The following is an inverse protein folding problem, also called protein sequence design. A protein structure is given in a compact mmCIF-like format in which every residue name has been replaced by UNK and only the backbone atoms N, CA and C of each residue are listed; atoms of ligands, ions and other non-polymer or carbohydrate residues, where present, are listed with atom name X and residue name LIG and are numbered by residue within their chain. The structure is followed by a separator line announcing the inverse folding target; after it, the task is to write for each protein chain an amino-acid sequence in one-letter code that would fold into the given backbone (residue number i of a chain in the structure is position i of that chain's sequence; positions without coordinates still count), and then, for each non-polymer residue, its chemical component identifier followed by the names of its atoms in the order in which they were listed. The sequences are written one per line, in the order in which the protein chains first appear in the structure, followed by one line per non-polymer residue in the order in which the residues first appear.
data_IF_578252705906
#
_entry.id   IF_578252705906
#
_cell.length_a   1.000
_cell.length_b   1.000
_cell.length_c   1.000
_cell.angle_alpha   90.00
_cell.angle_beta   90.00
_cell.angle_gamma   90.00
#
_symmetry.space_group_name_H-M   'P 1'
#
loop_
_entity.id
_entity.type
_entity.pdbx_description
1 polymer ?
#
# COMPACT_ATOMS: atom_id res chain seq x y z
N UNK A 1 -7.75 -11.99 -42.89
CA UNK A 1 -8.83 -12.07 -42.24
C UNK A 1 -8.85 -12.56 -40.81
N UNK A 2 -8.47 -12.12 -39.73
CA UNK A 2 -8.50 -12.23 -38.71
C UNK A 2 -8.37 -11.00 -37.82
N UNK A 3 -9.44 -10.27 -37.66
CA UNK A 3 -9.58 -9.23 -36.66
C UNK A 3 -10.46 -8.94 -35.61
N UNK A 4 -11.64 -9.84 -35.18
CA UNK A 4 -12.44 -10.13 -34.85
C UNK A 4 -12.38 -10.81 -33.44
N UNK A 5 -10.90 -12.08 -33.11
CA UNK A 5 -11.30 -12.39 -31.92
C UNK A 5 -10.74 -11.63 -30.95
N UNK A 6 -10.00 -10.62 -30.90
CA UNK A 6 -9.15 -9.89 -30.07
C UNK A 6 -9.71 -9.04 -29.07
N UNK A 7 -11.07 -8.50 -29.59
CA UNK A 7 -12.33 -7.82 -29.29
C UNK A 7 -13.15 -7.76 -27.94
N UNK A 8 -13.61 -9.21 -28.33
CA UNK A 8 -14.23 -10.04 -27.20
C UNK A 8 -13.47 -10.49 -25.64
N UNK A 9 -12.08 -10.94 -25.96
CA UNK A 9 -11.57 -10.78 -24.65
C UNK A 9 -11.44 -9.89 -23.94
N UNK A 10 -10.74 -9.00 -24.64
CA UNK A 10 -10.62 -7.54 -23.92
C UNK A 10 -11.62 -7.13 -23.10
N UNK A 11 -13.27 -7.26 -23.55
CA UNK A 11 -14.57 -6.54 -22.91
C UNK A 11 -14.60 -7.50 -22.03
N UNK A 12 -14.87 -8.88 -21.71
CA UNK A 12 -14.77 -10.09 -20.79
C UNK A 12 -13.80 -9.62 -19.28
N UNK A 13 -12.68 -9.32 -19.67
CA UNK A 13 -11.84 -9.11 -18.74
C UNK A 13 -12.29 -7.73 -17.83
N UNK A 14 -12.44 -7.00 -18.66
CA UNK A 14 -12.74 -5.67 -18.44
C UNK A 14 -14.52 -5.77 -17.15
N UNK A 15 -15.24 -6.45 -17.44
CA UNK A 15 -16.25 -6.95 -16.94
C UNK A 15 -15.90 -7.38 -15.61
N UNK A 16 -14.78 -8.68 -15.41
CA UNK A 16 -14.45 -8.86 -14.42
C UNK A 16 -14.10 -8.11 -13.70
N UNK A 17 -13.09 -7.48 -14.39
CA UNK A 17 -12.35 -6.18 -13.24
C UNK A 17 -12.89 -5.03 -12.40
N UNK A 18 -13.88 -4.84 -12.67
CA UNK A 18 -15.65 -4.15 -12.26
C UNK A 18 -16.00 -5.09 -11.36
N UNK A 19 -15.89 -6.56 -11.54
CA UNK A 19 -16.96 -7.21 -10.65
C UNK A 19 -15.97 -7.18 -8.90
N UNK A 20 -14.92 -7.33 -9.55
CA UNK A 20 -13.92 -6.93 -8.27
C UNK A 20 -13.88 -5.83 -7.50
N UNK A 21 -13.90 -5.18 -7.98
CA UNK A 21 -13.82 -3.92 -7.40
C UNK A 21 -15.13 -3.81 -6.96
N UNK A 22 -16.32 -3.33 -7.30
CA UNK A 22 -17.35 -3.67 -6.84
C UNK A 22 -17.62 -4.27 -5.83
N UNK A 23 -16.73 -5.36 -5.18
CA UNK A 23 -17.08 -6.31 -4.22
C UNK A 23 -16.72 -5.80 -2.87
N UNK A 24 -14.84 -5.32 -3.65
CA UNK A 24 -13.80 -4.58 -2.66
C UNK A 24 -14.28 -3.38 -1.94
N UNK A 25 -15.43 -2.48 -2.74
CA UNK A 25 -16.28 -1.77 -2.54
C UNK A 25 -17.32 -2.08 -1.10
N UNK A 26 -18.11 -3.10 -1.82
CA UNK A 26 -18.88 -3.40 -0.76
C UNK A 26 -18.12 -4.00 0.44
N UNK A 27 -17.10 -4.67 0.97
CA UNK A 27 -16.42 -4.46 2.26
C UNK A 27 -15.51 -3.06 2.82
N UNK A 28 -15.50 -2.32 1.96
CA UNK A 28 -15.52 -1.15 2.66
C UNK A 28 -14.37 -0.21 2.12
N UNK A 29 -13.74 -1.31 1.46
CA UNK A 29 -12.27 -0.75 0.86
C UNK A 29 -12.42 0.77 0.54
N UNK A 30 -11.05 1.56 0.77
CA UNK A 30 -11.05 3.25 0.64
C UNK A 30 -11.59 3.43 -0.81
N UNK A 31 -11.98 4.23 -1.26
CA UNK A 31 -12.64 4.64 -3.21
C UNK A 31 -10.74 5.27 -3.63
N UNK A 32 -10.14 5.64 -3.26
CA UNK A 32 -8.38 6.02 -3.26
C UNK A 32 -8.21 4.61 -3.64
N UNK A 33 -8.16 3.84 -3.17
CA UNK A 33 -7.39 2.78 -3.06
C UNK A 33 -8.04 1.60 -4.46
N UNK A 34 -9.61 1.71 -4.52
CA UNK A 34 -9.82 1.05 -5.76
C UNK A 34 -9.75 1.65 -6.87
N UNK A 35 -9.87 3.15 -6.67
CA UNK A 35 -9.23 3.94 -8.16
C UNK A 35 -7.89 3.11 -8.01
N UNK A 36 -6.81 3.52 -7.53
CA UNK A 36 -5.78 3.35 -7.81
C UNK A 36 -4.96 2.04 -8.38
N UNK A 37 -6.14 0.66 -8.05
CA UNK A 37 -5.90 -0.55 -8.09
C UNK A 37 -6.41 -0.43 -10.18
N UNK A 38 -7.41 0.16 -10.32
CA UNK A 38 -8.65 0.24 -11.35
C UNK A 38 -7.32 0.81 -12.83
N UNK A 39 -6.50 2.09 -12.44
CA UNK A 39 -5.83 2.84 -12.90
C UNK A 39 -4.52 1.42 -13.47
N UNK A 40 -4.09 0.77 -12.79
CA UNK A 40 -2.56 -0.08 -12.84
C UNK A 40 -3.03 -1.40 -13.04
N UNK A 41 -4.35 -1.93 -12.66
CA UNK A 41 -4.78 -3.26 -13.33
C UNK A 41 -4.82 -3.52 -15.07
N UNK A 42 -5.10 -2.43 -15.35
CA UNK A 42 -4.48 -2.97 -17.15
C UNK A 42 -2.49 -2.54 -17.70
N UNK A 43 -2.09 -2.13 -16.82
CA UNK A 43 -0.67 -2.30 -16.70
C UNK A 43 -0.31 -2.87 -16.58
N UNK A 44 0.12 -3.95 -15.42
CA UNK A 44 0.60 -4.54 -14.61
C UNK A 44 0.06 -5.93 -14.05
N UNK A 45 0.00 -7.22 -14.95
CA UNK A 45 -0.71 -8.26 -14.89
C UNK A 45 -0.97 -8.74 -13.24
N UNK A 46 0.40 -8.57 -12.38
CA UNK A 46 0.33 -8.93 -11.35
C UNK A 46 -0.46 -8.53 -10.40
N UNK A 47 -0.96 -7.57 -10.92
CA UNK A 47 -2.27 -6.67 -9.79
C UNK A 47 -3.60 -7.27 -9.89
N UNK A 48 -3.68 -7.46 -11.28
CA UNK A 48 -4.82 -8.22 -11.68
C UNK A 48 -4.98 -9.77 -11.23
N UNK A 49 -3.80 -10.47 -11.24
CA UNK A 49 -3.79 -11.80 -10.44
C UNK A 49 -3.74 -11.54 -8.76
N UNK A 50 -3.72 -10.21 -8.56
CA UNK A 50 -3.68 -10.36 -6.72
C UNK A 50 -5.41 -10.42 -6.47
N UNK A 51 -5.75 -9.30 -7.62
CA UNK A 51 -6.71 -8.85 -7.33
C UNK A 51 -8.71 -10.02 -7.56
N UNK A 52 -7.74 -10.84 -8.45
CA UNK A 52 -8.34 -12.17 -8.70
C UNK A 52 -8.34 -13.56 -7.44
N UNK A 53 -6.87 -13.26 -6.87
CA UNK A 53 -6.47 -14.20 -5.97
C UNK A 53 -7.32 -14.22 -4.33
N UNK A 54 -7.41 -12.45 -4.77
CA UNK A 54 -8.64 -11.88 -3.22
C UNK A 54 -9.72 -11.88 -3.77
N UNK A 55 -10.74 -11.63 -4.79
CA UNK A 55 -12.03 -12.51 -5.03
C UNK A 55 -12.12 -13.70 -4.59
N UNK A 56 -11.45 -14.63 -5.09
CA UNK A 56 -11.63 -16.09 -4.95
C UNK A 56 -11.40 -16.49 -2.93
N UNK A 57 -10.62 -15.80 -2.33
CA UNK A 57 -10.49 -15.72 -1.35
C UNK A 57 -11.51 -15.71 -0.33
N UNK A 58 -11.51 -16.88 0.36
CA UNK A 58 -12.68 -16.93 1.29
C UNK A 58 -12.36 -16.48 2.77
N UNK A 59 -11.11 -16.77 3.29
CA UNK A 59 -10.75 -16.39 4.68
C UNK A 59 -10.45 -15.24 4.56
N UNK A 60 -11.07 -14.47 5.75
CA UNK A 60 -10.97 -12.85 5.79
C UNK A 60 -9.61 -12.68 6.25
N UNK A 61 -8.81 -13.40 7.20
CA UNK A 61 -7.44 -13.95 7.21
C UNK A 61 -6.63 -13.27 6.22
N UNK A 62 -6.48 -13.69 5.09
CA UNK A 62 -5.84 -14.55 3.46
C UNK A 62 -6.60 -13.45 3.06
N UNK A 63 -7.34 -12.62 2.45
CA UNK A 63 -7.54 -11.37 2.08
C UNK A 63 -7.24 -10.50 2.92
N UNK A 64 -7.11 -10.35 3.73
CA UNK A 64 -6.51 -8.96 4.51
C UNK A 64 -4.97 -8.79 3.96
N UNK A 65 -4.33 -9.95 3.57
CA UNK A 65 -2.99 -10.00 3.36
C UNK A 65 -2.86 -10.01 2.16
N UNK A 66 -3.74 -10.47 1.05
CA UNK A 66 -3.75 -10.12 -0.45
C UNK A 66 -3.91 -8.85 -0.35
N UNK A 67 -5.25 -8.07 0.46
CA UNK A 67 -4.65 -6.71 0.44
C UNK A 67 -4.04 -5.55 0.21
N UNK A 68 -2.82 -5.96 1.36
CA UNK A 68 -1.17 -5.61 1.88
C UNK A 68 -0.76 -5.88 1.05
N UNK A 69 -0.46 -7.15 -0.14
CA UNK A 69 0.21 -7.12 -0.95
C UNK A 69 -0.28 -6.28 -2.42
N UNK A 70 -1.49 -5.95 -2.50
CA UNK A 70 -2.07 -5.22 -3.55
C UNK A 70 -1.29 -3.71 -2.84
N UNK A 71 -1.75 -3.80 -2.22
CA UNK A 71 -1.36 -1.96 -1.56
C UNK A 71 0.41 -1.88 -1.96
N UNK A 72 1.18 -2.72 -1.56
CA UNK A 72 2.68 -3.12 -0.98
C UNK A 72 2.87 -2.53 -3.02
N UNK A 73 2.52 -3.62 -4.07
CA UNK A 73 2.58 -3.44 -5.62
C UNK A 73 2.15 -2.01 -5.87
N UNK A 74 1.19 -1.52 -5.27
CA UNK A 74 0.79 -0.26 -6.07
C UNK A 74 1.80 0.81 -5.48
N UNK A 75 2.30 0.98 -4.15
CA UNK A 75 3.58 1.58 -3.59
C UNK A 75 4.89 1.34 -4.70
N UNK A 76 4.91 0.11 -4.77
CA UNK A 76 6.48 -0.12 -5.65
C UNK A 76 6.36 0.66 -7.32
N UNK A 77 4.85 0.65 -7.57
CA UNK A 77 4.72 1.34 -9.25
C UNK A 77 5.11 2.82 -8.84
N UNK A 78 4.33 3.27 -7.71
CA UNK A 78 4.17 4.94 -7.35
C UNK A 78 6.54 5.49 -7.10
N UNK A 79 7.00 3.97 -6.72
CA UNK A 79 8.20 4.22 -6.40
C UNK A 79 9.04 4.32 -7.23
N UNK A 80 8.50 3.63 -8.42
CA UNK A 80 9.74 3.39 -9.77
C UNK A 80 10.30 4.69 -10.08
N UNK A 81 11.28 4.77 -9.97
CA UNK A 81 12.02 5.91 -10.34
C UNK A 81 12.01 6.48 -11.60
N UNK A 82 11.18 7.65 -12.11
CA UNK A 82 11.37 8.44 -13.38
C UNK A 82 12.32 8.56 -13.74
N UNK A 83 13.56 8.88 -13.29
CA UNK A 83 14.88 9.10 -13.63
C UNK A 83 15.84 8.65 -12.66
N UNK A 84 16.65 7.81 -13.02
CA UNK A 84 17.85 7.56 -11.67
C UNK A 84 18.61 8.64 -11.40
N UNK A 85 17.91 8.93 -10.39
CA UNK A 85 18.91 9.99 -9.09
C UNK A 85 19.74 8.86 -8.84
N UNK A 86 20.94 8.91 -8.49
CA UNK A 86 22.03 8.33 -8.16
C UNK A 86 21.61 7.96 -6.33
N UNK A 87 21.14 7.44 -5.90
CA UNK A 87 21.14 6.89 -4.86
C UNK A 87 21.81 6.73 -4.14
N UNK A 88 22.23 7.52 -2.98
CA UNK A 88 23.49 7.54 -1.89
C UNK A 88 23.77 6.04 -1.67
N UNK A 89 24.88 5.74 -1.53
CA UNK A 89 25.55 4.55 -1.13
C UNK A 89 25.02 4.67 0.36
N UNK A 90 24.01 3.74 1.24
CA UNK A 90 24.05 3.90 2.46
C UNK A 90 24.52 2.46 3.45
N UNK A 91 26.02 2.97 3.23
CA UNK A 91 26.69 1.88 4.57
C UNK A 91 25.65 1.96 5.72
N UNK A 92 25.80 -0.16 5.57
CA UNK A 92 24.84 -0.89 6.46
C UNK A 92 25.59 -1.11 7.61
N UNK A 93 26.41 -0.73 8.40
CA UNK A 93 27.68 -1.72 9.13
C UNK A 93 26.64 -2.25 10.47
N UNK A 94 25.26 -1.26 10.88
CA UNK A 94 24.45 -2.31 12.02
C UNK A 94 23.11 -2.24 11.66
N UNK A 95 23.05 -3.11 10.26
CA UNK A 95 21.30 -3.92 10.37
C UNK A 95 20.82 -3.90 11.58
N UNK A 96 21.17 -4.58 12.53
CA UNK A 96 20.18 -4.70 13.93
C UNK A 96 19.83 -3.49 14.85
N UNK A 97 20.56 -2.11 14.86
CA UNK A 97 20.44 -1.06 15.05
C UNK A 97 19.50 -0.10 14.72
N UNK A 98 19.71 -0.62 13.20
CA UNK A 98 18.59 0.39 12.47
C UNK A 98 17.50 -0.42 12.26
N UNK A 99 17.01 -1.30 12.76
CA UNK A 99 16.59 -2.19 12.82
C UNK A 99 15.27 -2.10 13.84
N UNK A 100 15.67 -2.26 15.09
CA UNK A 100 15.80 -1.52 16.26
C UNK A 100 15.01 -0.09 16.79
N UNK A 101 15.68 0.83 16.22
CA UNK A 101 15.71 1.72 15.77
C UNK A 101 14.08 2.35 14.79
N UNK A 102 13.84 1.95 13.97
CA UNK A 102 12.85 1.83 12.95
C UNK A 102 11.26 1.32 13.93
N UNK A 103 11.52 -0.12 14.49
CA UNK A 103 10.44 -0.20 15.58
C UNK A 103 10.18 0.65 16.31
N UNK A 104 11.47 1.43 16.97
CA UNK A 104 10.83 2.18 18.25
C UNK A 104 10.43 3.50 17.59
N UNK A 105 10.88 4.08 16.48
CA UNK A 105 10.20 4.79 15.81
C UNK A 105 8.84 4.59 15.24
N UNK A 106 8.36 3.11 14.75
CA UNK A 106 6.99 2.72 14.81
C UNK A 106 6.08 2.92 15.75
N UNK A 107 6.78 2.09 17.03
CA UNK A 107 5.96 2.17 18.13
C UNK A 107 5.60 3.23 18.51
N UNK A 108 6.42 4.56 18.61
CA UNK A 108 6.05 6.23 19.27
C UNK A 108 5.44 6.66 17.81
N UNK A 109 5.45 6.40 16.88
CA UNK A 109 4.23 6.81 16.07
C UNK A 109 2.36 6.04 16.13
N UNK A 110 2.65 4.64 16.31
CA UNK A 110 1.64 3.92 16.33
C UNK A 110 0.68 4.20 18.02
N UNK A 111 1.73 4.77 19.00
CA UNK A 111 0.91 5.47 20.15
C UNK A 111 0.36 6.69 19.64
N UNK A 112 0.72 7.85 18.87
CA UNK A 112 -0.02 8.80 18.27
C UNK A 112 -1.04 8.62 17.63
N UNK A 113 -1.29 7.40 16.61
CA UNK A 113 -2.34 6.95 15.73
C UNK A 113 -3.17 6.60 16.78
N UNK A 114 -3.08 6.21 17.79
CA UNK A 114 -3.89 5.34 19.06
C UNK A 114 -4.39 6.61 19.71
N UNK A 115 -3.90 7.84 19.96
CA UNK A 115 -4.59 8.97 20.44
C UNK A 115 -5.73 9.36 19.35
N UNK A 116 -5.24 9.31 18.65
CA UNK A 116 -6.18 9.52 17.35
C UNK A 116 -7.07 9.37 16.73
N UNK A 117 -7.53 8.19 17.27
CA UNK A 117 -8.55 6.76 16.86
C UNK A 117 -7.99 5.69 16.75
N UNK A 118 -7.37 5.52 16.52
CA UNK A 118 -6.71 3.95 15.91
C UNK A 118 -6.45 4.22 14.76
N UNK A 119 -6.10 2.63 14.31
CA UNK A 119 -5.70 2.32 12.78
C UNK A 119 -6.88 2.51 11.74
N UNK A 120 -8.63 2.08 12.15
CA UNK A 120 -9.46 2.27 11.60
C UNK A 120 -9.78 3.77 11.31
N UNK A 121 -9.50 4.76 12.18
CA UNK A 121 -9.47 5.92 11.57
C UNK A 121 -8.28 6.93 10.72
N UNK A 122 -7.62 6.20 10.95
CA UNK A 122 -5.86 6.15 10.45
C UNK A 122 -5.98 5.88 9.04
N UNK A 123 -6.81 4.69 8.76
CA UNK A 123 -6.96 3.94 7.09
C UNK A 123 -8.56 4.81 6.50
N UNK A 124 -9.12 5.19 7.36
CA UNK A 124 -10.25 6.00 7.08
C UNK A 124 -9.58 7.43 6.48
N UNK A 125 -8.71 8.12 6.94
CA UNK A 125 -8.14 9.40 6.77
C UNK A 125 -7.33 9.14 5.34
N UNK A 126 -6.21 8.13 5.44
CA UNK A 126 -4.72 8.15 4.10
C UNK A 126 -5.59 7.57 3.34
N UNK A 127 -6.49 6.75 3.28
CA UNK A 127 -7.00 5.52 2.02
C UNK A 127 -6.36 4.31 1.94
N UNK A 128 -5.11 4.52 3.11
CA UNK A 128 -4.28 2.74 3.24
C UNK A 128 -5.78 1.97 3.47
N UNK A 129 -5.34 0.94 3.11
CA UNK A 129 -6.03 -0.45 4.02
C UNK A 129 -5.58 -0.56 5.02
N UNK A 130 -6.67 -0.93 5.74
CA UNK A 130 -6.05 -1.39 7.38
C UNK A 130 -5.11 -2.34 7.78
N UNK A 131 -5.20 -3.40 6.47
CA UNK A 131 -4.40 -4.39 6.81
C UNK A 131 -2.77 -4.22 6.40
N UNK A 132 -2.64 -3.06 5.57
CA UNK A 132 -1.24 -2.54 5.27
C UNK A 132 -0.77 -1.73 6.17
N UNK A 133 -1.49 -0.88 6.74
CA UNK A 133 -1.23 -0.60 8.18
C UNK A 133 -0.78 -1.49 9.25
N UNK A 134 -1.33 -2.37 9.34
CA UNK A 134 -0.92 -3.22 10.49
C UNK A 134 0.26 -3.56 10.35
N UNK A 135 0.33 -3.89 8.97
CA UNK A 135 1.57 -4.45 8.27
C UNK A 135 2.60 -3.72 8.77
N UNK A 136 2.88 -2.37 8.05
CA UNK A 136 3.52 -0.72 8.46
C UNK A 136 3.94 -0.88 9.99
N UNK A 137 2.79 -1.00 10.96
CA UNK A 137 3.34 -1.03 12.48
C UNK A 137 3.98 -2.14 13.28
N UNK A 138 3.60 -3.52 12.30
CA UNK A 138 4.13 -4.73 13.03
C UNK A 138 5.39 -4.87 12.21
N UNK A 139 6.10 -4.57 10.95
CA UNK A 139 7.16 -4.70 10.21
C UNK A 139 8.22 -3.96 10.84
N UNK A 140 9.45 -4.31 10.78
CA UNK A 140 10.86 -3.83 10.85
C UNK A 140 10.99 -3.17 9.34
N UNK A 141 10.69 -3.54 8.51
CA UNK A 141 10.99 -3.11 7.13
C UNK A 141 11.04 -0.99 6.93
N UNK A 142 12.05 -0.90 6.41
CA UNK A 142 12.36 0.66 6.54
C UNK A 142 10.83 1.93 5.90
N UNK A 143 10.30 2.37 6.34
CA UNK A 143 9.28 3.27 6.58
C UNK A 143 9.35 3.87 4.92
N UNK A 144 8.33 3.78 4.54
CA UNK A 144 8.01 4.77 2.56
C UNK A 144 7.84 6.38 3.39
N UNK A 145 8.57 7.23 2.23
CA UNK A 145 8.36 8.16 2.67
C UNK A 145 6.75 8.84 2.43
N UNK A 146 6.30 8.43 1.18
CA UNK A 146 5.15 8.54 0.75
C UNK A 146 3.92 8.29 1.92
N UNK A 147 4.29 7.11 2.81
CA UNK A 147 3.42 6.41 3.56
C UNK A 147 3.38 7.40 4.96
N UNK A 148 4.84 7.54 5.59
CA UNK A 148 4.94 8.58 6.52
C UNK A 148 4.49 10.33 6.38
N UNK A 149 4.11 10.49 5.16
CA UNK A 149 3.69 11.93 4.73
C UNK A 149 2.16 11.38 4.79
N UNK A 150 1.59 10.65 4.32
CA UNK A 150 0.37 10.83 4.24
C UNK A 150 -0.38 10.53 5.98
N UNK A 151 0.56 9.96 6.46
CA UNK A 151 0.50 9.52 8.09
C UNK A 151 0.55 11.12 8.65
N UNK A 152 1.38 11.22 8.75
CA UNK A 152 1.74 12.78 9.11
C UNK A 152 0.54 13.69 9.06
N UNK A 153 0.40 13.70 7.80
CA UNK A 153 -1.24 14.61 7.44
C UNK A 153 -2.36 14.42 7.83
N UNK A 154 -2.75 12.51 7.99
CA UNK A 154 -3.81 12.30 8.60
C UNK A 154 -3.99 12.50 10.56
N UNK A 155 -2.97 12.63 10.80
CA UNK A 155 -2.79 13.27 12.46
C UNK A 155 -2.09 14.75 12.73
N UNK A 156 -2.45 15.27 11.53
CA UNK A 156 -2.07 16.60 11.30
C UNK A 156 -0.39 17.26 12.20
N UNK A 157 0.36 16.22 11.73
CA UNK A 157 1.45 16.61 12.60
C UNK A 157 2.79 17.42 11.62
N UNK A 158 3.89 17.95 12.34
CA UNK A 158 4.67 18.59 11.35
C UNK A 158 5.56 17.99 10.34
N UNK A 159 5.98 17.83 9.26
CA UNK A 159 6.56 16.90 8.24
C UNK A 159 8.22 16.72 9.53
N UNK A 160 9.03 17.84 10.08
CA UNK A 160 9.66 17.33 11.31
C UNK A 160 9.77 16.09 12.45
N UNK A 161 8.24 16.21 12.67
CA UNK A 161 8.22 14.95 13.58
C UNK A 161 8.51 13.69 13.15
N UNK A 162 8.07 13.47 11.37
CA UNK A 162 8.19 12.19 10.98
C UNK A 162 9.34 11.66 10.01
N UNK A 163 10.20 12.85 10.60
CA UNK A 163 11.26 13.17 9.97
C UNK A 163 12.61 12.14 10.44
N UNK A 164 12.42 10.67 10.18
CA UNK A 164 13.45 9.36 10.26
C UNK A 164 14.56 10.23 10.50
N UNK A 165 15.83 10.37 11.33
CA UNK A 165 16.61 11.23 10.82
C UNK A 165 17.75 10.10 10.58
N UNK A 166 17.46 10.51 9.42
CA UNK A 166 18.93 9.20 8.27
C UNK A 166 20.11 10.09 8.96
N UNK A 167 21.07 8.81 9.23
CA UNK A 167 22.06 9.68 10.01
C UNK A 167 23.12 10.23 9.01
N UNK A 168 23.49 11.65 9.47
CA UNK A 168 24.61 12.53 9.36
C UNK A 168 25.70 11.74 9.48
#
# INVERSE_FOLDING_TARGET
MSYEHTRDENYGDNLHVLDILNEMRRVGLASTFICSLMENCQRYEGIRDLMQMWLEETEIKERDKITADLQESLNDIMDLPQKSEERPYLRFDDLDEIRRDVLDFKKQLRNEVDRHGGISELARKTGIPQPSLSRFFSSSAMPRRTTLYKIAKALNLPESAIGFKWVS
#
